data_IF_704461261660
#
_entry.id   IF_704461261660
#
_cell.length_a   1.000
_cell.length_b   1.000
_cell.length_c   1.000
_cell.angle_alpha   90.00
_cell.angle_beta   90.00
_cell.angle_gamma   90.00
#
_symmetry.space_group_name_H-M   'P 1'
#
loop_
_entity.id
_entity.type
_entity.pdbx_description
1 polymer ?
#
# COMPACT_ATOMS: atom_id res chain seq x y z
N UNK A 1 -0.10 -19.26 -27.24
CA UNK A 1 -0.10 -18.48 -26.02
C UNK A 1 -1.50 -19.35 -24.82
N UNK A 2 -0.52 -18.77 -23.48
CA UNK A 2 -2.03 -19.43 -22.49
C UNK A 2 -2.29 -18.57 -21.90
N UNK A 3 -3.65 -18.38 -21.81
CA UNK A 3 -4.92 -18.04 -21.63
C UNK A 3 -4.25 -17.56 -20.21
N UNK A 4 -4.60 -16.33 -19.64
CA UNK A 4 -4.27 -16.25 -17.69
C UNK A 4 -5.19 -15.37 -17.71
N UNK A 5 -5.98 -15.40 -16.51
CA UNK A 5 -6.73 -14.45 -15.91
C UNK A 5 -5.68 -13.36 -15.32
N UNK A 6 -6.18 -12.11 -15.25
CA UNK A 6 -5.19 -11.01 -14.40
C UNK A 6 -6.53 -9.80 -13.80
N UNK A 7 -5.82 -9.27 -12.69
CA UNK A 7 -6.58 -8.11 -12.33
C UNK A 7 -6.33 -6.88 -13.33
N UNK A 8 -7.19 -5.81 -13.33
CA UNK A 8 -6.65 -4.89 -13.89
C UNK A 8 -7.21 -3.43 -12.72
N UNK A 9 -6.04 -3.23 -12.69
CA UNK A 9 -6.75 -1.57 -11.64
C UNK A 9 -7.14 -0.38 -12.58
N UNK A 10 -7.79 0.34 -12.17
CA UNK A 10 -8.09 1.60 -13.30
C UNK A 10 -8.22 2.51 -12.66
N UNK A 11 -7.80 3.57 -12.61
CA UNK A 11 -8.19 5.04 -12.12
C UNK A 11 -9.51 5.52 -12.76
N UNK A 12 -10.16 6.35 -11.51
CA UNK A 12 -11.72 6.57 -12.42
C UNK A 12 -11.70 7.73 -13.45
N UNK A 13 -12.60 7.65 -13.80
CA UNK A 13 -12.25 8.81 -15.32
C UNK A 13 -12.69 9.78 -14.31
N UNK A 14 -11.80 11.30 -14.78
CA UNK A 14 -11.59 12.71 -14.63
C UNK A 14 -11.25 12.89 -13.01
N UNK A 15 -10.68 11.86 -12.27
CA UNK A 15 -10.38 11.71 -10.94
C UNK A 15 -9.50 12.83 -10.43
N UNK A 16 -8.28 12.93 -11.39
CA UNK A 16 -7.48 14.47 -10.95
C UNK A 16 -8.16 15.55 -11.11
N UNK A 17 -9.36 15.61 -12.63
CA UNK A 17 -9.58 16.87 -12.20
C UNK A 17 -10.33 17.45 -11.20
N UNK A 18 -11.17 16.54 -10.98
CA UNK A 18 -11.75 16.52 -9.38
C UNK A 18 -11.44 16.74 -8.24
N UNK A 19 -10.15 15.96 -8.11
CA UNK A 19 -9.11 16.31 -6.87
C UNK A 19 -8.63 18.04 -7.03
N UNK A 20 -8.06 18.36 -8.10
CA UNK A 20 -7.38 19.63 -8.30
C UNK A 20 -8.81 20.70 -8.05
N UNK A 21 -10.12 20.52 -8.35
CA UNK A 21 -11.04 21.48 -8.35
C UNK A 21 -11.31 21.35 -6.24
N UNK A 22 -10.98 19.79 -5.72
CA UNK A 22 -10.90 20.00 -4.47
C UNK A 22 -10.25 20.51 -3.82
N UNK A 23 -8.64 20.32 -4.52
CA UNK A 23 -7.32 20.71 -3.45
C UNK A 23 -7.83 22.28 -3.47
N UNK A 24 -7.92 23.06 -4.73
CA UNK A 24 -7.93 24.43 -4.89
C UNK A 24 -9.20 25.02 -3.87
N UNK A 25 -10.24 24.41 -3.71
CA UNK A 25 -10.94 24.92 -2.85
C UNK A 25 -10.43 24.89 -1.63
N UNK A 26 -9.80 23.65 -1.01
CA UNK A 26 -9.23 23.97 0.41
C UNK A 26 -8.28 24.37 0.55
N UNK A 27 -7.28 24.99 -0.49
CA UNK A 27 -6.47 26.12 -0.59
C UNK A 27 -6.40 26.92 -0.45
N UNK A 28 -7.95 27.63 -0.81
CA UNK A 28 -8.73 28.85 -0.63
C UNK A 28 -8.58 29.11 0.84
N UNK A 29 -9.74 28.22 1.42
CA UNK A 29 -10.29 27.88 2.88
C UNK A 29 -9.05 27.67 3.88
N UNK A 30 -7.21 27.22 3.89
CA UNK A 30 -6.47 27.13 4.64
C UNK A 30 -5.81 28.79 4.31
N UNK A 31 -6.01 29.22 3.32
CA UNK A 31 -5.36 30.71 3.20
C UNK A 31 -6.00 31.49 3.98
N UNK A 32 -7.85 31.56 3.63
CA UNK A 32 -8.75 32.48 4.43
C UNK A 32 -8.29 32.44 5.93
N UNK A 33 -8.11 30.95 6.19
CA UNK A 33 -8.36 30.59 7.38
C UNK A 33 -6.97 31.34 8.50
N UNK A 34 -6.01 30.92 7.76
CA UNK A 34 -4.49 31.78 8.36
C UNK A 34 -4.46 33.06 8.20
N UNK A 35 -5.12 33.53 7.02
CA UNK A 35 -5.28 35.35 7.54
C UNK A 35 -5.63 35.47 8.30
N UNK A 36 -7.05 35.11 8.70
CA UNK A 36 -8.01 35.66 9.39
C UNK A 36 -7.57 35.58 10.86
N UNK A 37 -7.41 34.21 11.29
CA UNK A 37 -7.55 33.22 13.08
C UNK A 37 -5.71 33.28 12.97
N UNK A 38 -5.13 34.22 13.64
CA UNK A 38 -3.74 34.37 13.68
C UNK A 38 -3.64 33.65 14.83
N UNK A 39 -4.05 32.43 15.25
CA UNK A 39 -3.60 30.82 16.10
C UNK A 39 -3.64 29.91 15.33
N UNK A 40 -4.46 29.78 13.91
CA UNK A 40 -3.89 28.70 13.25
C UNK A 40 -2.71 28.72 12.26
N UNK A 41 -1.98 29.64 11.80
CA UNK A 41 -0.87 30.32 11.74
C UNK A 41 0.06 29.52 11.76
N UNK A 42 0.62 29.01 13.46
CA UNK A 42 1.40 27.57 13.01
C UNK A 42 0.82 26.22 12.90
N UNK A 43 -0.23 26.17 12.46
CA UNK A 43 -0.82 24.95 11.76
C UNK A 43 -0.62 24.51 11.05
N UNK A 44 0.09 25.73 9.80
CA UNK A 44 0.64 25.84 8.50
C UNK A 44 -0.33 25.06 7.25
N UNK A 45 -1.63 25.32 7.48
CA UNK A 45 -2.55 24.62 7.13
C UNK A 45 -2.54 24.82 5.13
N UNK A 46 -1.85 25.93 4.41
CA UNK A 46 -1.34 25.89 3.36
C UNK A 46 -0.53 24.77 3.21
N UNK A 47 0.85 24.81 3.95
CA UNK A 47 1.84 24.18 4.21
C UNK A 47 0.95 22.48 3.48
N UNK A 48 0.16 22.48 4.46
CA UNK A 48 -0.36 20.60 4.64
C UNK A 48 -1.28 20.34 3.50
N UNK A 49 -2.11 21.82 2.83
CA UNK A 49 -3.04 21.28 1.49
C UNK A 49 -2.23 21.07 0.60
N UNK A 50 -0.85 21.54 0.52
CA UNK A 50 0.16 21.79 -0.84
C UNK A 50 0.41 20.48 -0.39
N UNK A 51 1.06 20.06 0.39
CA UNK A 51 1.97 18.55 0.76
C UNK A 51 1.00 17.06 0.17
N UNK A 52 -0.58 17.45 0.71
CA UNK A 52 -1.72 16.59 0.78
C UNK A 52 -1.71 16.56 -1.37
N UNK A 53 -1.75 17.70 -1.76
CA UNK A 53 -1.84 17.55 -3.79
C UNK A 53 -0.35 16.94 -3.66
N UNK A 54 0.80 17.09 -3.50
CA UNK A 54 1.60 16.32 -3.90
C UNK A 54 1.54 14.67 -3.93
N UNK A 55 1.47 14.49 -2.68
CA UNK A 55 1.32 13.14 -2.36
C UNK A 55 -0.35 12.68 -3.44
N UNK A 56 -1.24 13.01 -3.05
CA UNK A 56 -2.27 12.36 -4.47
C UNK A 56 -1.64 12.82 -5.63
N UNK A 57 -0.82 13.95 -6.07
CA UNK A 57 -0.61 13.67 -7.45
C UNK A 57 -0.01 12.07 -8.08
N UNK A 58 1.20 11.83 -7.25
CA UNK A 58 1.78 10.86 -6.75
C UNK A 58 0.89 9.11 -6.95
N UNK A 59 0.09 9.13 -6.03
CA UNK A 59 -1.22 8.01 -5.93
C UNK A 59 -1.81 8.04 -7.10
N UNK A 60 -2.17 8.80 -7.66
CA UNK A 60 -2.84 9.24 -8.91
C UNK A 60 -1.91 8.90 -10.55
N UNK A 61 -1.14 7.84 -10.35
CA UNK A 61 0.04 7.61 -11.36
C UNK A 61 0.32 5.86 -11.06
N UNK A 62 -0.71 4.88 -11.51
CA UNK A 62 -0.40 3.67 -11.01
C UNK A 62 0.54 3.16 -11.47
N UNK A 63 1.55 3.83 -12.02
CA UNK A 63 3.05 3.07 -12.36
C UNK A 63 4.35 3.49 -10.85
N UNK A 64 3.58 4.26 -9.96
CA UNK A 64 4.42 4.19 -9.01
C UNK A 64 4.13 2.91 -7.73
N UNK A 65 2.38 2.65 -8.00
CA UNK A 65 2.42 1.47 -7.07
C UNK A 65 2.95 0.15 -8.20
N UNK A 66 2.77 -0.49 -9.29
CA UNK A 66 3.30 -0.87 -10.26
C UNK A 66 4.75 -1.40 -9.57
N UNK A 67 6.10 -0.01 -9.64
CA UNK A 67 6.74 -0.56 -9.53
C UNK A 67 7.42 -0.40 -8.10
N UNK A 68 6.54 -0.03 -6.60
CA UNK A 68 6.33 -0.51 -5.47
C UNK A 68 6.45 -1.82 -5.42
N UNK A 69 5.04 -2.23 -6.18
CA UNK A 69 4.93 -3.93 -5.97
C UNK A 69 6.13 -4.71 -6.48
N UNK A 70 6.44 -4.32 -7.65
CA UNK A 70 7.52 -5.37 -8.04
C UNK A 70 8.94 -5.03 -7.28
N UNK A 71 9.28 -3.71 -6.82
CA UNK A 71 10.65 -3.99 -5.61
C UNK A 71 9.87 -4.90 -4.77
N UNK A 72 8.95 -4.73 -4.55
CA UNK A 72 8.54 -5.56 -2.90
C UNK A 72 8.64 -6.99 -3.34
N UNK A 73 8.44 -7.18 -4.33
CA UNK A 73 8.49 -8.55 -5.01
C UNK A 73 9.58 -9.02 -4.75
N UNK A 74 10.79 -8.57 -5.64
CA UNK A 74 12.20 -8.65 -5.70
C UNK A 74 12.67 -8.60 -4.55
N UNK A 75 12.00 -7.79 -3.08
CA UNK A 75 12.52 -7.99 -1.80
C UNK A 75 12.27 -9.01 -1.25
N UNK A 76 11.20 -10.23 -1.40
CA UNK A 76 10.44 -10.52 -0.76
C UNK A 76 10.71 -12.15 -1.48
N UNK A 77 10.74 -12.07 -2.46
CA UNK A 77 11.08 -13.45 -3.48
C UNK A 77 11.64 -14.87 -2.80
N UNK A 78 12.36 -14.58 -1.76
CA UNK A 78 12.77 -15.75 -0.76
C UNK A 78 12.14 -15.89 -0.37
N UNK A 79 11.01 -15.49 1.07
CA UNK A 79 10.12 -15.41 1.89
C UNK A 79 9.27 -16.65 1.83
N UNK A 80 8.99 -17.76 2.40
CA UNK A 80 8.01 -18.77 2.05
C UNK A 80 6.91 -18.20 2.96
N UNK A 81 5.95 -18.50 2.37
CA UNK A 81 4.87 -18.62 3.17
C UNK A 81 4.54 -16.27 2.72
N UNK A 82 4.44 -15.95 1.52
CA UNK A 82 4.30 -14.91 1.10
C UNK A 82 4.91 -14.84 -0.49
N UNK A 83 3.98 -14.05 -1.49
CA UNK A 83 3.65 -13.73 -2.26
C UNK A 83 3.75 -12.86 -2.67
N UNK A 84 3.85 -12.00 -3.82
CA UNK A 84 3.77 -10.63 -4.36
C UNK A 84 2.94 -10.72 -5.93
N UNK A 85 1.96 -10.49 -6.27
CA UNK A 85 1.44 -10.47 -7.32
C UNK A 85 2.43 -10.23 -8.37
N UNK A 86 2.68 -10.73 -9.97
CA UNK A 86 3.51 -10.17 -11.03
C UNK A 86 3.36 -9.26 -11.96
N UNK A 87 3.56 -7.89 -11.92
CA UNK A 87 3.09 -6.94 -12.55
C UNK A 87 3.40 -7.06 -13.87
N UNK A 88 2.61 -6.81 -15.41
CA UNK A 88 2.63 -6.45 -16.56
C UNK A 88 3.01 -5.50 -16.70
N UNK A 89 4.07 -4.73 -17.31
CA UNK A 89 4.28 -3.76 -17.45
C UNK A 89 3.84 -3.11 -19.02
N UNK A 90 4.07 -4.09 -19.70
CA UNK A 90 3.46 -3.69 -21.10
C UNK A 90 2.17 -3.48 -21.18
N UNK A 91 0.75 -3.59 -20.02
CA UNK A 91 -0.30 -3.63 -20.14
C UNK A 91 -0.43 -2.58 -18.89
N UNK A 92 0.40 -1.85 -18.22
CA UNK A 92 0.72 -1.32 -17.53
C UNK A 92 1.29 0.25 -17.65
N UNK A 93 0.33 1.51 -17.18
CA UNK A 93 0.21 2.99 -17.72
C UNK A 93 -0.10 3.87 -16.42
N UNK A 94 -0.05 5.17 -16.77
CA UNK A 94 -0.08 5.88 -15.48
C UNK A 94 -1.76 6.07 -14.94
N UNK A 95 -2.79 5.67 -15.94
CA UNK A 95 -4.44 4.82 -15.42
C UNK A 95 -4.53 3.45 -15.46
N UNK A 96 -3.87 2.95 -15.47
CA UNK A 96 -4.19 1.60 -15.62
C UNK A 96 -3.15 0.42 -14.83
N UNK A 97 -3.59 -0.47 -14.23
CA UNK A 97 -2.11 -1.11 -13.79
C UNK A 97 -2.61 -3.04 -13.88
N UNK A 98 -1.87 -3.60 -13.96
CA UNK A 98 -2.53 -4.71 -14.82
C UNK A 98 -1.35 -5.45 -13.89
N UNK A 99 -1.94 -6.57 -13.20
CA UNK A 99 -1.09 -7.78 -12.21
C UNK A 99 -2.15 -9.24 -12.22
N UNK A 100 -1.53 -9.88 -11.75
CA UNK A 100 -1.90 -11.72 -11.88
C UNK A 100 -2.87 -11.00 -10.99
N UNK A 101 -3.96 -11.80 -11.16
CA UNK A 101 -5.01 -12.48 -10.87
C UNK A 101 -5.01 -13.23 -9.35
N UNK A 102 -5.22 -13.37 -8.25
CA UNK A 102 -4.41 -13.79 -7.19
C UNK A 102 -5.71 -14.84 -6.67
N UNK A 103 -6.07 -16.05 -6.94
CA UNK A 103 -6.91 -17.29 -6.36
C UNK A 103 -6.50 -17.27 -4.59
N UNK A 104 -7.76 -17.08 -4.20
CA UNK A 104 -7.74 -16.60 -2.83
C UNK A 104 -9.09 -16.49 -2.10
N UNK A 105 -8.69 -16.35 -0.19
CA UNK A 105 -9.53 -15.66 0.00
C UNK A 105 -9.12 -14.66 0.16
N UNK A 106 -9.91 -13.34 0.56
CA UNK A 106 -9.46 -12.31 1.79
C UNK A 106 -9.18 -13.03 3.23
N UNK A 107 -8.31 -12.42 3.61
CA UNK A 107 -8.46 -12.65 5.61
C UNK A 107 -9.71 -11.85 6.53
N UNK A 108 -10.71 -10.82 5.75
CA UNK A 108 -11.83 -10.56 5.86
C UNK A 108 -12.70 -11.55 5.60
N UNK A 109 -12.74 -12.44 4.92
CA UNK A 109 -13.77 -13.61 4.96
C UNK A 109 -13.57 -14.95 6.29
N UNK A 110 -13.88 -14.54 6.71
CA UNK A 110 -13.39 -15.50 8.06
C UNK A 110 -14.13 -16.61 7.93
N UNK A 111 -15.79 -16.73 7.24
CA UNK A 111 -16.24 -17.94 7.39
C UNK A 111 -15.71 -18.71 6.42
N UNK A 112 -15.38 -18.06 5.55
CA UNK A 112 -14.32 -18.69 3.93
C UNK A 112 -13.17 -19.83 4.40
N UNK A 113 -12.07 -18.49 5.67
CA UNK A 113 -11.37 -19.16 5.97
C UNK A 113 -11.44 -20.46 6.80
N UNK A 114 -12.42 -20.58 7.44
CA UNK A 114 -12.70 -21.74 8.47
C UNK A 114 -13.28 -22.85 7.93
N UNK A 115 -14.29 -22.47 7.29
CA UNK A 115 -14.32 -23.75 5.54
C UNK A 115 -13.14 -24.68 4.86
N UNK A 116 -12.41 -23.52 4.84
CA UNK A 116 -11.02 -24.24 4.54
C UNK A 116 -9.61 -24.70 5.46
N UNK A 117 -10.46 -24.74 6.51
CA UNK A 117 -9.36 -25.19 7.87
C UNK A 117 -8.03 -23.99 7.81
N UNK A 118 -8.34 -22.67 7.36
CA UNK A 118 -7.05 -22.08 7.52
C UNK A 118 -6.88 -21.09 9.34
N UNK A 119 -6.01 -21.56 9.59
CA UNK A 119 -5.95 -20.99 10.96
C UNK A 119 -5.69 -19.43 10.81
N UNK A 120 -6.23 -18.61 10.99
CA UNK A 120 -6.32 -17.27 11.68
C UNK A 120 -5.26 -17.07 12.23
N UNK A 121 -5.44 -17.56 13.84
CA UNK A 121 -4.26 -17.27 14.73
C UNK A 121 -3.23 -17.39 13.98
N UNK A 122 -2.26 -18.51 13.19
CA UNK A 122 -1.55 -18.60 12.82
C UNK A 122 -1.14 -17.46 11.41
N UNK A 123 -2.46 -17.43 10.81
CA UNK A 123 -2.19 -15.78 9.34
C UNK A 123 -1.61 -14.86 10.07
N UNK A 124 -2.57 -14.11 11.52
CA UNK A 124 -2.33 -12.84 11.86
C UNK A 124 -0.62 -13.11 12.71
N UNK A 125 -0.43 -14.32 13.10
CA UNK A 125 1.17 -14.45 13.13
C UNK A 125 1.95 -13.86 12.39
N UNK A 126 1.57 -14.55 11.56
CA UNK A 126 2.69 -14.89 10.25
C UNK A 126 2.77 -13.49 9.43
N UNK A 127 1.88 -12.54 9.55
CA UNK A 127 1.92 -11.24 8.58
C UNK A 127 2.18 -10.05 9.80
N UNK A 128 2.52 -10.66 10.85
CA UNK A 128 3.25 -9.68 11.64
C UNK A 128 4.61 -9.75 11.50
N UNK A 129 5.22 -11.49 11.61
CA UNK A 129 6.49 -11.40 11.78
C UNK A 129 6.75 -11.10 9.95
N UNK A 130 6.58 -11.36 8.73
CA UNK A 130 6.74 -10.56 7.42
C UNK A 130 6.57 -9.52 7.45
N UNK A 131 5.44 -8.48 8.35
CA UNK A 131 5.66 -7.15 8.36
C UNK A 131 7.01 -6.54 9.12
N UNK A 132 7.37 -7.31 10.32
CA UNK A 132 8.68 -6.53 10.92
C UNK A 132 9.27 -7.09 10.37
N UNK A 133 9.93 -8.05 9.45
CA UNK A 133 10.97 -8.72 8.49
C UNK A 133 11.47 -8.14 7.75
N UNK A 134 10.01 -7.06 6.99
CA UNK A 134 10.54 -6.66 5.41
C UNK A 134 11.02 -5.37 6.26
N UNK A 135 9.98 -4.56 7.35
CA UNK A 135 10.78 -3.63 8.22
C UNK A 135 12.08 -3.55 8.54
N UNK A 136 12.60 -4.62 8.88
CA UNK A 136 14.28 -4.78 9.87
C UNK A 136 15.13 -5.15 8.44
N UNK A 137 14.77 -6.12 7.95
CA UNK A 137 15.72 -6.52 6.82
C UNK A 137 15.73 -5.51 5.47
N UNK A 138 14.64 -5.50 5.08
CA UNK A 138 14.93 -4.75 3.87
C UNK A 138 14.69 -3.03 4.16
N UNK A 139 14.01 -2.63 4.51
CA UNK A 139 13.66 -1.49 5.02
C UNK A 139 12.41 -0.92 4.05
N UNK A 140 11.89 -1.76 3.31
CA UNK A 140 10.50 -1.43 2.42
C UNK A 140 9.66 -2.38 3.08
N UNK A 141 8.29 -2.01 2.93
CA UNK A 141 7.82 -2.97 3.64
C UNK A 141 6.12 -2.29 3.33
N UNK A 142 5.53 -3.37 3.34
CA UNK A 142 4.00 -2.73 3.41
C UNK A 142 2.85 -2.35 4.41
N UNK A 143 2.71 -0.32 4.17
CA UNK A 143 2.40 0.54 5.34
C UNK A 143 0.77 -0.02 5.62
N UNK A 144 0.11 -0.50 4.98
CA UNK A 144 -1.35 -0.21 4.98
C UNK A 144 -1.97 -1.94 4.75
N UNK A 145 -1.49 -2.40 5.52
CA UNK A 145 -1.63 -4.13 5.57
C UNK A 145 -3.21 -4.64 5.84
N UNK A 146 -4.03 -4.10 5.63
CA UNK A 146 -5.71 -3.98 6.17
C UNK A 146 -6.21 -5.18 5.74
N UNK A 147 -7.18 -5.90 6.55
CA UNK A 147 -7.77 -7.27 6.18
C UNK A 147 -8.49 -6.68 4.69
N UNK A 148 -8.60 -5.62 4.00
CA UNK A 148 -9.57 -5.98 2.44
C UNK A 148 -8.07 -5.75 1.93
N UNK A 149 -6.76 -5.81 1.29
CA UNK A 149 -5.71 -5.69 1.55
C UNK A 149 -4.64 -7.09 1.28
N UNK A 150 -5.50 -8.19 1.77
CA UNK A 150 -5.00 -8.95 1.78
C UNK A 150 -5.56 -10.33 1.87
N UNK A 151 -5.20 -11.24 0.69
CA UNK A 151 -5.49 -12.48 0.33
C UNK A 151 -4.74 -13.71 0.84
N UNK A 152 -4.83 -15.30 1.20
CA UNK A 152 -4.54 -16.27 1.24
C UNK A 152 -4.63 -17.16 0.21
N UNK A 153 -3.74 -17.07 -0.74
CA UNK A 153 -3.99 -18.05 -1.83
C UNK A 153 -3.87 -19.64 -1.53
N UNK A 154 -4.20 -20.16 -2.57
CA UNK A 154 -4.80 -21.61 -2.65
C UNK A 154 -3.45 -22.27 -2.02
N UNK A 155 -2.15 -22.04 -1.68
CA UNK A 155 -0.93 -22.96 -0.94
C UNK A 155 -1.00 -22.32 0.19
N UNK A 156 -1.52 -21.51 0.79
CA UNK A 156 -1.74 -20.84 2.18
C UNK A 156 -0.81 -19.84 2.26
N UNK A 157 -0.46 -19.15 1.04
CA UNK A 157 0.74 -17.81 0.99
C UNK A 157 -0.26 -16.94 1.52
N UNK A 158 0.55 -15.94 2.07
CA UNK A 158 -0.43 -14.15 2.07
C UNK A 158 0.27 -13.47 1.00
N UNK A 159 -0.70 -12.91 0.37
CA UNK A 159 -0.59 -12.14 -0.72
C UNK A 159 -0.83 -11.01 -0.26
N UNK A 160 -0.74 -9.86 -0.60
CA UNK A 160 -1.08 -8.60 -0.40
C UNK A 160 -1.27 -7.84 -2.15
N UNK A 161 -2.60 -6.99 -2.21
CA UNK A 161 -3.44 -7.11 -3.46
C UNK A 161 -2.92 -5.51 -3.85
N UNK A 162 -2.57 -4.63 -2.73
CA UNK A 162 -3.02 -3.02 -2.92
C UNK A 162 -1.20 -2.61 -2.77
N UNK A 163 -0.55 -1.50 -3.30
CA UNK A 163 0.70 -1.48 -2.99
C UNK A 163 1.00 -0.20 -2.93
N UNK A 164 -0.57 0.91 -2.75
CA UNK A 164 -0.26 2.48 -2.94
C UNK A 164 0.15 2.97 -1.85
N UNK A 165 0.43 2.53 -0.28
CA UNK A 165 1.05 2.96 0.85
C UNK A 165 2.14 2.15 0.99
N UNK A 166 3.02 2.23 0.81
CA UNK A 166 4.32 1.73 1.21
C UNK A 166 5.60 2.57 2.24
N UNK A 167 5.87 1.85 3.67
CA UNK A 167 6.72 2.51 3.85
C UNK A 167 8.23 1.77 3.91
N UNK A 168 9.23 3.10 4.10
CA UNK A 168 10.69 2.62 4.07
C UNK A 168 11.17 3.55 5.08
N UNK A 169 12.21 2.63 5.60
CA UNK A 169 13.15 2.80 6.64
C UNK A 169 14.67 2.89 6.18
N UNK A 170 15.50 4.18 6.49
CA UNK A 170 17.08 4.20 6.22
C UNK A 170 17.70 3.42 7.03
N UNK A 171 18.72 3.02 7.11
CA UNK A 171 19.50 2.54 7.94
C UNK A 171 19.59 2.80 9.84
N UNK A 172 19.50 3.75 9.95
CA UNK A 172 19.62 4.35 10.98
C UNK A 172 18.18 4.04 11.54
N UNK A 173 16.91 4.16 11.04
CA UNK A 173 15.71 3.68 11.61
C UNK A 173 15.98 2.29 11.76
N UNK A 174 16.12 1.36 11.13
CA UNK A 174 16.00 -0.10 10.97
C UNK A 174 16.20 -0.61 11.99
N UNK A 175 17.70 0.07 12.77
CA UNK A 175 18.26 -0.40 13.44
C UNK A 175 17.88 -0.01 14.50
N UNK A 176 17.52 1.44 14.52
CA UNK A 176 16.31 1.53 15.99
C UNK A 176 15.09 0.97 16.33
N UNK A 177 14.60 0.50 15.13
CA UNK A 177 13.37 -0.69 15.43
C UNK A 177 13.96 -1.87 15.88
N UNK A 178 15.25 -2.66 15.78
CA UNK A 178 15.36 -3.65 15.64
C UNK A 178 15.79 -3.49 16.95
N UNK A 179 16.72 -2.70 17.83
CA UNK A 179 16.85 -2.36 19.29
C UNK A 179 15.68 -2.76 20.16
N UNK A 180 14.33 -1.76 19.66
CA UNK A 180 12.71 -1.95 20.34
C UNK A 180 13.08 -3.02 20.24
N UNK A 181 12.64 -3.80 19.07
CA UNK A 181 12.39 -5.04 18.99
C UNK A 181 12.85 -6.37 20.51
N UNK A 182 14.54 -6.15 20.22
CA UNK A 182 14.56 -6.44 21.05
C UNK A 182 15.30 -6.70 22.68
N UNK A 183 14.62 -5.07 22.65
CA UNK A 183 14.70 -4.73 24.34
C UNK A 183 13.47 -5.33 24.89
N UNK A 184 12.28 -5.79 24.04
CA UNK A 184 11.00 -6.55 24.94
C UNK A 184 11.54 -8.05 24.53
#
# INVERSE_FOLDING_TARGET
GTIKDVAIKILRPNIKKIFNEEIDALMLFAFLTESIIKKTKRLKLVEVVYLLKEITNLEMDLRFEAAAANEYSENTKNDSGFQVPRIYWNFTSENVMTLDWVEGVSIRETEELEKRNIDTKKIASDIIQHFLRHAVRDGFFHADMHQGNIFINNSGQIVPIDFGIMGRLDDLSKKFLAEILYGF
#
